data_IF_902544322996
#
_entry.id   IF_902544322996
#
_cell.length_a   1.000
_cell.length_b   1.000
_cell.length_c   1.000
_cell.angle_alpha   90.00
_cell.angle_beta   90.00
_cell.angle_gamma   90.00
#
_symmetry.space_group_name_H-M   'P 1'
#
loop_
_entity.id
_entity.type
_entity.pdbx_description
1 polymer ?
#
# COMPACT_ATOMS: atom_id res chain seq x y z
N UNK A 1 31.79 -3.05 4.96
CA UNK A 1 31.35 -4.68 3.98
C UNK A 1 29.48 -4.75 4.50
N UNK A 2 28.91 -3.85 3.18
CA UNK A 2 28.00 -3.60 3.10
C UNK A 2 26.64 -4.58 3.20
N UNK A 3 25.72 -4.47 3.96
CA UNK A 3 24.86 -5.46 4.11
C UNK A 3 23.56 -4.93 3.26
N UNK A 4 23.96 -5.86 1.73
CA UNK A 4 22.95 -6.12 1.24
C UNK A 4 21.57 -6.51 1.75
N UNK A 5 20.39 -6.32 2.14
CA UNK A 5 19.09 -6.49 2.20
C UNK A 5 17.92 -5.31 2.25
N UNK A 6 17.82 -4.81 0.75
CA UNK A 6 16.25 -4.25 0.74
C UNK A 6 15.34 -5.08 0.32
N UNK A 7 15.32 -5.91 1.79
CA UNK A 7 13.80 -6.13 1.91
C UNK A 7 12.72 -4.65 2.24
N UNK A 8 11.97 -4.33 1.46
CA UNK A 8 10.88 -3.14 1.87
C UNK A 8 10.16 -4.07 3.28
N UNK A 9 10.49 -3.20 4.54
CA UNK A 9 10.12 -3.79 5.77
C UNK A 9 8.53 -4.37 5.23
N UNK A 10 8.00 -5.38 5.61
CA UNK A 10 6.35 -5.73 6.02
C UNK A 10 6.17 -5.09 7.22
N UNK A 11 4.96 -4.86 7.16
CA UNK A 11 3.89 -3.88 8.75
C UNK A 11 2.71 -4.02 8.23
N UNK A 12 2.22 -4.03 9.62
CA UNK A 12 0.78 -3.85 9.64
C UNK A 12 0.27 -2.46 9.90
N UNK A 13 -0.90 -2.13 9.90
CA UNK A 13 -1.59 -0.43 10.45
C UNK A 13 -1.23 -0.97 11.70
N UNK A 14 -0.89 0.22 12.73
CA UNK A 14 -1.23 0.16 13.66
C UNK A 14 -2.56 0.64 14.30
N UNK A 15 -3.04 0.31 15.37
CA UNK A 15 -4.02 0.87 16.38
C UNK A 15 -5.95 1.37 15.31
N UNK A 16 -5.53 0.89 13.97
CA UNK A 16 -6.88 0.81 12.81
C UNK A 16 -7.93 -0.27 12.91
N UNK A 17 -8.78 -0.27 13.12
CA UNK A 17 -9.99 -1.31 13.31
C UNK A 17 -9.87 -2.41 11.96
N UNK A 18 -9.44 -2.14 11.00
CA UNK A 18 -9.24 -3.26 10.00
C UNK A 18 -7.42 -2.81 9.55
N UNK A 19 -6.40 -4.02 10.20
CA UNK A 19 -5.19 -4.10 10.04
C UNK A 19 -5.03 -4.35 8.61
N UNK A 20 -3.88 -3.22 7.55
CA UNK A 20 -3.85 -3.75 6.42
C UNK A 20 -2.34 -4.16 6.77
N UNK A 21 -1.61 -5.28 5.70
CA UNK A 21 -0.26 -5.81 5.47
C UNK A 21 -0.01 -4.29 4.32
N UNK A 22 1.14 -3.72 4.61
CA UNK A 22 2.10 -2.94 3.45
C UNK A 22 3.07 -3.02 3.74
N UNK A 23 3.84 -2.66 2.60
CA UNK A 23 5.31 -2.49 2.34
C UNK A 23 5.53 -1.17 2.06
N UNK A 24 6.67 -0.61 2.80
CA UNK A 24 7.80 0.88 2.05
C UNK A 24 8.50 1.03 0.96
N UNK A 25 8.45 1.43 0.37
CA UNK A 25 9.88 1.54 -0.50
C UNK A 25 10.11 2.96 -1.12
N UNK A 26 11.04 3.26 -1.83
CA UNK A 26 11.07 4.56 -2.35
C UNK A 26 11.81 4.31 -3.63
N UNK A 27 11.53 5.00 -4.59
CA UNK A 27 12.06 5.40 -5.92
C UNK A 27 13.27 6.72 -5.92
N UNK A 28 13.12 6.97 -6.90
CA UNK A 28 14.92 8.10 -7.31
C UNK A 28 13.67 9.50 -6.77
N UNK A 29 12.38 9.63 -6.69
CA UNK A 29 11.54 10.97 -6.89
C UNK A 29 10.37 10.67 -5.71
N UNK A 30 10.13 9.25 -4.94
CA UNK A 30 9.16 9.41 -4.30
C UNK A 30 9.46 8.38 -3.00
N UNK A 31 8.83 8.52 -1.86
CA UNK A 31 8.43 7.39 -1.11
C UNK A 31 7.23 7.06 -1.37
N UNK A 32 6.96 5.41 -0.92
CA UNK A 32 5.44 5.00 -0.98
C UNK A 32 5.41 3.75 -0.08
N UNK A 33 4.36 3.55 0.15
CA UNK A 33 3.67 2.44 0.69
C UNK A 33 2.63 1.64 0.42
N UNK A 34 2.94 0.30 -0.24
CA UNK A 34 2.32 -0.50 -0.27
C UNK A 34 1.18 -1.54 0.06
N UNK A 35 0.05 -1.33 -0.09
CA UNK A 35 -0.77 -1.91 0.49
C UNK A 35 -2.22 -2.72 -0.01
N UNK A 36 -2.13 -3.79 1.07
CA UNK A 36 -2.89 -5.04 0.34
C UNK A 36 -3.99 -4.98 1.02
N UNK A 37 -5.24 -4.66 0.73
CA UNK A 37 -6.84 -4.40 1.00
C UNK A 37 -7.35 -5.65 0.58
N UNK A 38 -7.70 -6.83 1.37
CA UNK A 38 -8.62 -8.05 1.30
C UNK A 38 -9.99 -7.51 0.22
N UNK A 39 -10.24 -8.28 -0.37
CA UNK A 39 -11.16 -7.99 -1.16
C UNK A 39 -12.71 -8.33 -0.44
N UNK A 40 -12.68 -9.39 0.19
CA UNK A 40 -13.74 -9.87 1.51
C UNK A 40 -12.99 -9.43 2.66
N UNK A 41 -13.80 -9.46 3.76
CA UNK A 41 -13.93 -9.64 5.18
C UNK A 41 -13.11 -10.64 5.50
N UNK A 42 -13.19 -11.76 4.75
CA UNK A 42 -12.35 -12.98 5.56
C UNK A 42 -10.87 -13.12 5.46
N UNK A 43 -10.49 -11.99 4.01
CA UNK A 43 -8.89 -12.07 3.71
C UNK A 43 -8.72 -10.71 4.94
N UNK A 44 -9.61 -9.82 4.40
CA UNK A 44 -9.21 -8.49 5.72
C UNK A 44 -8.60 -9.40 7.03
N UNK A 45 -9.97 -10.14 7.57
CA UNK A 45 -9.38 -10.71 9.03
C UNK A 45 -8.40 -11.63 9.16
N UNK A 46 -8.11 -12.30 7.68
CA UNK A 46 -6.11 -13.29 7.90
C UNK A 46 -5.74 -12.67 8.46
N UNK A 47 -4.91 -10.95 8.27
CA UNK A 47 -3.80 -10.71 9.10
C UNK A 47 -3.78 -9.83 10.36
N UNK A 48 -5.46 -9.59 10.81
CA UNK A 48 -5.95 -9.67 12.20
C UNK A 48 -4.92 -10.54 13.02
N UNK A 49 -3.95 -9.56 13.82
CA UNK A 49 -3.36 -10.08 15.17
C UNK A 49 -4.07 -10.82 15.97
N UNK A 50 -4.97 -10.48 16.42
CA UNK A 50 -6.08 -11.36 17.21
C UNK A 50 -6.70 -12.61 16.25
N UNK A 51 -7.20 -13.08 15.52
CA UNK A 51 -7.74 -13.77 14.61
C UNK A 51 -6.81 -15.48 14.94
N UNK A 52 -7.45 -16.07 15.94
CA UNK A 52 -7.27 -16.90 16.67
C UNK A 52 -7.20 -18.23 15.00
N UNK A 53 -7.79 -18.16 13.74
CA UNK A 53 -7.19 -18.45 12.56
C UNK A 53 -6.30 -18.08 11.59
N UNK A 54 -6.32 -16.78 11.92
CA UNK A 54 -5.65 -15.90 11.06
C UNK A 54 -3.92 -16.22 10.45
N UNK A 55 -2.84 -15.45 10.07
CA UNK A 55 -2.15 -15.51 10.00
C UNK A 55 -0.98 -15.25 11.09
N UNK A 56 -1.18 -14.67 12.15
CA UNK A 56 -0.82 -14.61 12.96
C UNK A 56 -0.37 -15.90 14.20
N UNK A 57 -1.64 -16.87 14.12
CA UNK A 57 -2.01 -17.83 14.56
C UNK A 57 -0.30 -18.34 15.02
N UNK A 58 -0.72 -18.53 16.57
CA UNK A 58 0.92 -18.99 17.01
C UNK A 58 2.22 -18.66 16.92
N UNK A 59 2.37 -17.44 16.49
CA UNK A 59 3.31 -16.51 15.90
C UNK A 59 3.57 -15.00 16.69
N UNK A 60 4.38 -14.29 16.72
CA UNK A 60 4.99 -13.60 17.80
C UNK A 60 4.37 -12.53 16.35
N UNK A 61 3.77 -11.27 16.84
CA UNK A 61 3.78 -10.39 15.81
C UNK A 61 4.41 -8.81 16.01
N UNK A 62 4.93 -9.15 17.15
CA UNK A 62 5.94 -7.81 17.55
C UNK A 62 7.45 -8.13 16.63
N UNK A 63 7.48 -9.60 16.07
CA UNK A 63 8.72 -9.95 15.39
C UNK A 63 8.41 -9.98 13.74
N UNK A 64 7.23 -9.51 12.88
CA UNK A 64 7.01 -9.31 11.48
C UNK A 64 7.94 -10.04 10.81
N UNK A 65 8.88 -9.34 10.75
CA UNK A 65 10.79 -9.75 10.29
C UNK A 65 10.90 -11.37 10.43
N UNK A 66 10.77 -11.60 11.23
CA UNK A 66 10.77 -12.78 10.95
C UNK A 66 9.84 -14.04 10.38
N UNK A 67 8.71 -13.62 9.51
CA UNK A 67 7.88 -14.65 9.18
C UNK A 67 8.07 -13.49 7.88
N UNK A 68 8.93 -12.62 7.52
CA UNK A 68 8.75 -11.79 6.01
C UNK A 68 8.52 -12.49 4.31
N UNK A 69 9.46 -13.93 4.52
CA UNK A 69 9.20 -14.25 3.46
C UNK A 69 8.05 -15.49 3.03
N UNK A 70 7.37 -15.62 4.51
CA UNK A 70 6.06 -16.73 4.45
C UNK A 70 5.34 -15.60 4.30
N UNK A 71 4.93 -14.37 4.27
CA UNK A 71 4.11 -13.17 4.37
C UNK A 71 4.21 -13.04 2.58
N UNK A 72 5.18 -12.82 2.12
CA UNK A 72 5.79 -12.56 0.89
C UNK A 72 5.06 -13.34 -0.04
N UNK A 73 5.10 -15.06 0.03
CA UNK A 73 4.53 -16.00 -0.46
C UNK A 73 2.99 -16.22 -0.49
N UNK A 74 2.68 -15.88 0.70
CA UNK A 74 1.40 -16.07 1.00
C UNK A 74 1.04 -14.89 0.08
N UNK A 75 1.05 -13.67 0.20
CA UNK A 75 0.45 -12.37 -0.61
C UNK A 75 0.12 -12.98 -2.15
N UNK A 76 1.96 -13.06 -2.72
CA UNK A 76 1.71 -13.39 -3.94
C UNK A 76 1.13 -14.25 -4.28
N UNK A 77 1.01 -15.59 -3.92
CA UNK A 77 0.39 -16.77 -4.06
C UNK A 77 -0.99 -16.23 -4.04
N UNK A 78 -1.88 -15.34 -3.41
CA UNK A 78 -3.35 -15.38 -3.17
C UNK A 78 -3.45 -13.76 -3.65
N UNK A 79 -2.67 -13.19 -4.59
CA UNK A 79 -2.53 -11.76 -5.18
C UNK A 79 -3.97 -11.38 -5.59
N UNK A 80 -4.56 -12.18 -6.54
CA UNK A 80 -5.98 -11.86 -6.79
C UNK A 80 -7.05 -12.03 -5.71
N UNK A 81 -6.93 -12.00 -4.46
CA UNK A 81 -7.68 -11.92 -3.52
C UNK A 81 -7.41 -10.75 -2.75
N UNK A 82 -6.45 -9.72 -3.55
CA UNK A 82 -6.78 -8.52 -2.76
C UNK A 82 -6.67 -7.27 -3.98
N UNK A 83 -7.15 -6.16 -3.51
CA UNK A 83 -6.62 -4.95 -4.17
C UNK A 83 -5.57 -4.28 -3.60
N UNK A 84 -4.89 -3.99 -4.74
CA UNK A 84 -3.11 -3.40 -3.88
C UNK A 84 -3.15 -2.09 -4.44
N UNK A 85 -2.68 -0.86 -3.42
CA UNK A 85 -2.87 0.27 -3.34
C UNK A 85 -1.35 0.58 -3.49
N UNK A 86 -0.99 2.25 -4.03
CA UNK A 86 0.47 2.54 -3.32
C UNK A 86 -0.22 4.36 -2.97
N UNK A 87 0.34 4.85 -1.78
CA UNK A 87 0.44 5.87 -1.61
C UNK A 87 1.64 6.51 -1.58
N UNK A 88 1.77 7.44 -2.19
CA UNK A 88 2.98 7.98 -2.14
C UNK A 88 2.94 9.84 -2.11
N UNK A 89 4.42 9.99 -1.48
CA UNK A 89 4.55 11.52 -2.04
C UNK A 89 5.94 11.61 -2.44
N UNK A 90 6.05 12.81 -2.82
CA UNK A 90 7.09 13.74 -3.52
C UNK A 90 8.13 13.70 -2.65
N UNK A 91 9.39 13.25 -3.26
CA UNK A 91 10.47 13.35 -2.37
C UNK A 91 10.74 15.23 -2.54
N UNK A 92 10.75 15.77 -3.05
CA UNK A 92 10.91 17.32 -3.53
C UNK A 92 9.62 17.77 -1.82
N UNK A 93 8.97 17.06 -1.78
CA UNK A 93 7.97 17.55 -0.52
C UNK A 93 8.15 17.19 0.88
N UNK A 94 9.19 16.89 0.87
CA UNK A 94 9.56 16.18 2.54
C UNK A 94 11.00 16.93 2.53
N UNK A 95 10.98 17.49 4.09
CA UNK A 95 11.84 17.98 4.42
C UNK A 95 12.92 17.00 5.30
N UNK A 96 13.97 16.33 4.99
CA UNK A 96 14.75 15.87 6.10
C UNK A 96 14.99 16.14 6.82
N UNK A 97 14.77 15.47 7.89
CA UNK A 97 15.44 15.63 9.28
C UNK A 97 16.21 14.39 9.91
N UNK A 98 17.38 14.90 10.29
CA UNK A 98 18.40 13.82 10.40
C UNK A 98 18.10 12.70 11.06
N UNK A 99 18.22 11.41 10.81
CA UNK A 99 17.85 10.25 11.87
C UNK A 99 16.63 9.17 11.28
N UNK A 100 16.08 9.26 9.73
CA UNK A 100 15.42 8.62 9.29
C UNK A 100 13.75 9.09 9.11
N UNK A 101 13.51 10.03 10.01
CA UNK A 101 12.03 10.55 10.36
C UNK A 101 11.75 11.82 9.23
N UNK A 102 11.42 11.77 8.44
CA UNK A 102 10.93 12.93 7.31
C UNK A 102 9.36 13.87 8.02
N UNK A 103 9.73 15.15 7.37
CA UNK A 103 8.55 15.78 7.69
C UNK A 103 8.28 16.21 6.83
N UNK A 104 7.17 15.75 6.20
CA UNK A 104 6.26 16.86 4.94
C UNK A 104 5.39 17.92 5.01
N UNK A 105 6.11 19.10 3.72
CA UNK A 105 5.33 20.08 3.80
C UNK A 105 3.51 20.23 4.28
N UNK A 106 3.74 21.38 4.86
CA UNK A 106 1.90 21.34 4.77
C UNK A 106 0.94 21.52 4.29
N UNK A 107 1.72 21.82 2.61
CA UNK A 107 1.32 21.81 1.41
C UNK A 107 1.18 20.61 0.50
N UNK A 108 1.94 19.32 1.12
CA UNK A 108 2.48 17.78 0.07
C UNK A 108 1.40 17.29 0.46
N UNK A 109 1.28 16.76 -1.27
CA UNK A 109 0.15 15.58 -1.39
C UNK A 109 0.61 14.17 -1.66
N UNK A 110 -0.16 13.37 -0.91
CA UNK A 110 -0.10 12.03 -1.09
C UNK A 110 -0.99 11.93 -2.25
N UNK A 111 -0.40 11.26 -3.31
CA UNK A 111 -1.04 10.35 -4.41
C UNK A 111 -1.63 8.63 -4.09
N UNK A 112 -2.64 8.83 -4.54
CA UNK A 112 -2.74 7.11 -4.05
C UNK A 112 -3.38 6.71 -5.52
N UNK A 113 -2.77 5.60 -5.70
CA UNK A 113 -2.63 4.48 -7.12
C UNK A 113 -3.29 3.36 -6.59
N UNK A 114 -4.15 2.75 -7.50
CA UNK A 114 -4.85 1.19 -7.50
C UNK A 114 -4.00 0.65 -8.59
N UNK A 115 -3.61 -0.47 -8.41
CA UNK A 115 -2.92 -1.54 -9.54
C UNK A 115 -3.88 -2.36 -9.92
N UNK A 116 -4.45 -2.09 -11.41
CA UNK A 116 -5.54 -2.74 -11.98
C UNK A 116 -4.93 -2.87 -13.74
N UNK A 117 -5.25 -4.42 -13.43
CA UNK A 117 -4.36 -5.26 -14.67
C UNK A 117 -3.03 -4.98 -15.24
N UNK A 118 -2.10 -5.00 -14.16
CA UNK A 118 -0.90 -4.37 -14.70
C UNK A 118 -0.54 -3.10 -14.53
N UNK A 119 -1.22 -2.23 -14.28
CA UNK A 119 -1.05 -0.73 -14.52
C UNK A 119 -1.13 0.02 -13.17
N UNK A 120 -0.73 0.56 -12.84
CA UNK A 120 -0.88 2.02 -11.73
C UNK A 120 -1.79 3.45 -12.33
N UNK A 121 -3.13 3.54 -11.76
CA UNK A 121 -3.29 4.36 -11.99
C UNK A 121 -4.34 5.07 -11.04
N UNK A 122 -3.80 6.67 -10.53
CA UNK A 122 -4.18 7.42 -10.16
C UNK A 122 -5.71 7.21 -9.54
N UNK A 123 -6.40 7.25 -8.22
CA UNK A 123 -7.74 7.47 -7.69
C UNK A 123 -7.92 8.14 -7.03
N UNK A 124 -6.88 8.56 -6.14
CA UNK A 124 -7.10 9.66 -5.11
C UNK A 124 -6.00 10.65 -4.89
N UNK A 125 -6.46 11.50 -4.06
CA UNK A 125 -5.05 12.05 -3.95
C UNK A 125 -5.45 13.32 -2.32
N UNK A 126 -4.51 13.43 -1.39
CA UNK A 126 -4.94 14.07 0.14
C UNK A 126 -3.61 14.85 0.31
N UNK A 127 -4.20 15.82 1.04
CA UNK A 127 -3.10 16.72 1.75
C UNK A 127 -2.67 16.13 2.88
N UNK A 128 -1.45 15.72 3.17
CA UNK A 128 -0.80 15.48 4.70
C UNK A 128 -1.27 15.92 6.23
N UNK A 129 -1.93 17.48 5.88
CA UNK A 129 -3.01 17.53 7.67
C UNK A 129 -3.91 17.12 7.30
N UNK A 130 -4.73 16.60 5.90
CA UNK A 130 -5.96 15.74 5.76
C UNK A 130 -5.93 14.33 5.96
N UNK A 131 -4.58 13.35 6.09
CA UNK A 131 -4.26 12.40 5.86
C UNK A 131 -5.50 11.32 7.02
N UNK A 132 -5.97 10.43 5.96
CA UNK A 132 -6.96 9.82 6.49
C UNK A 132 -6.51 9.12 8.39
N UNK A 133 -7.15 8.81 9.34
CA UNK A 133 -7.16 7.93 10.19
C UNK A 133 -7.49 6.92 10.64
N UNK A 134 -7.93 6.04 9.24
CA UNK A 134 -8.13 5.13 9.26
C UNK A 134 -7.80 4.74 7.71
N UNK A 135 -6.82 4.02 7.16
CA UNK A 135 -6.44 3.51 6.37
C UNK A 135 -6.86 2.97 5.33
N UNK A 136 -7.63 1.80 6.21
CA UNK A 136 -8.20 0.81 5.57
C UNK A 136 -9.67 0.99 4.63
N UNK A 137 -10.58 1.89 5.58
CA UNK A 137 -11.64 2.79 5.67
C UNK A 137 -11.52 3.81 4.70
N UNK A 138 -10.77 4.39 4.44
CA UNK A 138 -10.16 5.45 3.37
C UNK A 138 -9.79 4.44 1.81
N UNK A 139 -9.30 3.33 1.86
CA UNK A 139 -9.32 3.10 0.81
C UNK A 139 -10.48 1.95 0.25
N UNK A 140 -11.24 1.70 0.93
CA UNK A 140 -12.47 1.10 1.14
C UNK A 140 -12.97 2.17 0.05
N UNK A 141 -13.27 3.50 0.58
CA UNK A 141 -13.89 4.30 0.16
C UNK A 141 -13.64 5.18 -1.10
N UNK A 142 -12.30 4.82 -1.43
CA UNK A 142 -11.54 4.83 -2.62
C UNK A 142 -11.70 4.11 -3.79
N UNK A 143 -12.36 2.80 -3.39
CA UNK A 143 -13.02 1.56 -4.17
C UNK A 143 -13.99 2.05 -4.63
N UNK A 144 -14.92 2.33 -4.19
CA UNK A 144 -16.35 1.91 -4.33
C UNK A 144 -16.54 3.98 -4.99
N UNK A 145 -15.88 4.66 -5.05
CA UNK A 145 -16.09 5.78 -5.66
C UNK A 145 -15.37 5.49 -7.03
N UNK A 146 -14.16 4.86 -7.61
CA UNK A 146 -13.92 4.34 -8.34
C UNK A 146 -14.61 3.24 -9.18
N UNK A 147 -15.50 2.32 -8.69
CA UNK A 147 -16.29 1.30 -9.18
C UNK A 147 -18.21 2.27 -9.42
N UNK A 148 -18.28 3.33 -8.94
CA UNK A 148 -19.27 4.02 -9.19
C UNK A 148 -18.81 5.12 -10.23
N UNK A 149 -17.60 5.45 -10.39
CA UNK A 149 -17.42 6.21 -12.04
C UNK A 149 -16.99 5.24 -12.66
N UNK A 150 -15.97 4.16 -12.59
CA UNK A 150 -16.38 3.02 -13.99
C UNK A 150 -17.73 2.87 -14.51
N UNK A 151 -18.87 2.85 -13.70
CA UNK A 151 -20.12 2.36 -13.65
C UNK A 151 -20.79 3.63 -14.40
N UNK A 152 -20.24 4.48 -14.53
CA UNK A 152 -20.74 5.50 -15.06
C UNK A 152 -19.84 6.36 -16.33
N UNK A 153 -18.78 5.78 -16.39
CA UNK A 153 -17.85 6.09 -17.36
C UNK A 153 -17.85 4.88 -18.89
N UNK A 154 -18.75 3.81 -18.34
CA UNK A 154 -19.30 2.78 -19.88
C UNK A 154 -20.27 3.57 -20.22
N UNK A 155 -20.42 4.76 -19.92
CA UNK A 155 -21.28 5.46 -20.54
C UNK A 155 -20.31 6.71 -21.52
N UNK A 156 -19.26 7.11 -21.06
CA UNK A 156 -18.29 7.77 -22.02
C UNK A 156 -17.06 7.72 -21.58
N UNK A 157 -16.03 7.68 -23.32
CA UNK A 157 -14.93 7.12 -23.01
C UNK A 157 -13.57 7.92 -22.66
N UNK A 158 -12.70 7.18 -22.16
CA UNK A 158 -11.12 7.24 -22.10
C UNK A 158 -10.49 9.26 -21.72
N UNK A 159 -9.66 9.22 -20.61
CA UNK A 159 -8.55 9.82 -20.46
C UNK A 159 -7.30 9.13 -20.14
N UNK A 160 -5.72 8.78 -20.59
CA UNK A 160 -4.52 8.50 -20.01
C UNK A 160 -3.47 8.71 -19.05
N UNK A 161 -3.16 8.27 -18.71
CA UNK A 161 -2.30 8.22 -16.97
C UNK A 161 -0.80 8.43 -17.44
N UNK A 162 0.06 9.47 -16.87
CA UNK A 162 1.46 9.58 -16.87
C UNK A 162 2.66 8.31 -16.43
N UNK A 163 3.66 8.42 -17.03
CA UNK A 163 4.34 7.33 -16.67
C UNK A 163 4.61 6.89 -15.60
N UNK A 164 4.05 6.27 -14.71
CA UNK A 164 4.20 5.66 -13.04
C UNK A 164 4.62 3.90 -13.39
N UNK A 165 4.36 3.86 -14.37
CA UNK A 165 3.83 2.21 -14.56
C UNK A 165 5.43 1.41 -14.66
N UNK A 166 6.45 1.97 -15.23
CA UNK A 166 7.62 0.96 -15.04
C UNK A 166 8.12 0.87 -13.89
N UNK A 167 8.12 1.70 -12.51
CA UNK A 167 9.27 1.06 -11.77
C UNK A 167 8.82 -0.23 -10.86
N UNK A 168 7.64 0.27 -10.30
CA UNK A 168 6.94 -0.53 -9.57
C UNK A 168 7.15 -2.05 -9.88
N UNK A 169 7.30 -2.76 -10.57
CA UNK A 169 7.28 -4.15 -11.62
C UNK A 169 8.33 -4.60 -10.86
N UNK A 170 9.74 -4.12 -10.58
CA UNK A 170 11.02 -4.99 -10.11
C UNK A 170 10.70 -5.57 -8.53
N UNK A 171 9.73 -4.66 -7.76
CA UNK A 171 9.45 -4.95 -6.36
C UNK A 171 9.17 -6.22 -6.26
N UNK A 172 8.44 -6.67 -7.09
CA UNK A 172 7.77 -7.95 -6.81
C UNK A 172 8.54 -9.26 -7.85
N UNK A 173 9.40 -8.90 -8.51
CA UNK A 173 10.05 -9.92 -9.43
C UNK A 173 11.61 -10.19 -9.41
N UNK A 174 12.31 -9.89 -8.22
CA UNK A 174 13.39 -10.48 -7.63
C UNK A 174 13.45 -11.95 -7.43
N UNK A 175 13.60 -12.57 -8.11
CA UNK A 175 13.76 -13.88 -7.83
C UNK A 175 14.86 -14.54 -7.11
#
# INVERSE_FOLDING_TARGET
>A
MESKHNTSPFALTDGEETMLPYFTGETSTCLYTVYFLGRTAKERSFWDVYNKVGFWKDKDNERPHLYAKNIERHITTAIKQYNIFAVAIDKGMIKDIQKGDFTPNDDALYTTFLLKEGKWTVVDSFNVMQSPTNTAEYLMKVLDKTNRNNAQLLGDSLVSSPNFAHNLWHIMRKK
#
